data_IF_015535800895
#
_entry.id   IF_015535800895
#
_cell.length_a   1.000
_cell.length_b   1.000
_cell.length_c   1.000
_cell.angle_alpha   90.00
_cell.angle_beta   90.00
_cell.angle_gamma   90.00
#
_symmetry.space_group_name_H-M   'P 1'
#
loop_
_entity.id
_entity.type
_entity.pdbx_description
1 polymer ?
#
# COMPACT_ATOMS: atom_id res chain seq x y z
N UNK A 1 -11.88 -6.82 -35.82
CA UNK A 1 -10.48 -5.96 -34.67
C UNK A 1 -10.18 -6.62 -33.51
N UNK A 2 -10.91 -6.64 -32.96
CA UNK A 2 -10.67 -6.79 -31.74
C UNK A 2 -9.25 -8.41 -31.60
N UNK A 3 -9.99 -9.18 -32.04
CA UNK A 3 -9.49 -11.18 -32.59
C UNK A 3 -7.85 -10.79 -33.05
N UNK A 4 -7.47 -9.78 -33.53
CA UNK A 4 -6.48 -9.47 -34.02
C UNK A 4 -5.03 -9.04 -32.56
N UNK A 5 -5.69 -8.23 -31.83
CA UNK A 5 -4.91 -7.92 -30.44
C UNK A 5 -4.65 -8.53 -29.39
N UNK A 6 -6.02 -9.62 -29.38
CA UNK A 6 -5.63 -10.97 -28.25
C UNK A 6 -5.00 -12.03 -28.49
N UNK A 7 -4.93 -12.62 -30.23
CA UNK A 7 -3.43 -13.36 -30.60
C UNK A 7 -2.28 -12.47 -30.43
N UNK A 8 -2.03 -11.38 -31.01
CA UNK A 8 -0.65 -10.72 -30.24
C UNK A 8 -0.04 -10.82 -28.90
N UNK A 9 -0.77 -10.46 -27.90
CA UNK A 9 -0.57 -10.93 -26.41
C UNK A 9 -0.60 -12.29 -26.07
N UNK A 10 -1.06 -13.04 -26.60
CA UNK A 10 -0.92 -14.39 -26.50
C UNK A 10 0.37 -15.03 -27.27
N UNK A 11 0.65 -14.21 -28.76
CA UNK A 11 1.80 -14.94 -28.80
C UNK A 11 3.23 -13.81 -28.57
N UNK A 12 2.92 -12.94 -28.36
CA UNK A 12 4.36 -12.46 -26.77
C UNK A 12 4.51 -13.02 -25.44
N UNK A 13 3.01 -13.64 -24.89
CA UNK A 13 3.53 -14.93 -23.74
C UNK A 13 4.01 -16.17 -24.26
N UNK A 14 3.46 -16.76 -25.46
CA UNK A 14 4.04 -18.00 -26.24
C UNK A 14 5.24 -17.72 -26.74
N UNK A 15 6.02 -16.65 -27.23
CA UNK A 15 7.23 -16.19 -27.74
C UNK A 15 8.45 -15.99 -26.46
N UNK A 16 7.89 -16.21 -25.60
CA UNK A 16 9.02 -15.55 -24.64
C UNK A 16 9.30 -17.32 -23.95
N UNK A 17 8.33 -18.57 -23.96
CA UNK A 17 8.66 -19.73 -23.89
C UNK A 17 9.34 -19.99 -24.77
N UNK A 18 10.06 -20.21 -25.72
CA UNK A 18 10.90 -20.63 -26.30
C UNK A 18 12.65 -20.04 -25.90
N UNK A 19 12.01 -18.77 -25.44
CA UNK A 19 13.47 -17.98 -24.71
C UNK A 19 13.84 -18.55 -23.48
N UNK A 20 12.82 -19.13 -22.59
CA UNK A 20 13.54 -19.69 -21.49
C UNK A 20 13.93 -21.28 -21.39
N UNK A 21 13.12 -21.96 -22.58
CA UNK A 21 13.37 -23.39 -22.83
C UNK A 21 14.80 -23.46 -23.51
N UNK A 22 15.32 -22.73 -24.08
CA UNK A 22 16.61 -22.29 -25.54
C UNK A 22 17.67 -21.67 -24.96
N UNK A 23 18.37 -22.41 -23.85
CA UNK A 23 19.69 -22.80 -23.88
C UNK A 23 20.21 -24.33 -22.74
N UNK A 24 19.23 -25.18 -22.31
CA UNK A 24 19.60 -26.28 -22.11
C UNK A 24 19.67 -27.10 -22.87
N UNK A 25 20.14 -28.00 -23.78
CA UNK A 25 20.31 -29.01 -24.68
C UNK A 25 21.42 -30.52 -23.63
N UNK A 26 19.99 -30.90 -22.39
CA UNK A 26 20.34 -32.27 -22.00
C UNK A 26 19.91 -33.03 -22.35
N UNK A 27 20.36 -34.64 -22.47
CA UNK A 27 19.91 -35.72 -23.38
C UNK A 27 19.16 -36.14 -22.70
N UNK A 28 17.81 -36.76 -22.84
CA UNK A 28 17.08 -37.55 -22.05
C UNK A 28 17.59 -38.75 -21.75
N UNK A 29 17.96 -39.02 -20.16
CA UNK A 29 18.23 -40.52 -19.91
C UNK A 29 16.93 -40.58 -19.03
N UNK A 30 16.16 -42.13 -19.89
CA UNK A 30 15.39 -42.58 -19.41
C UNK A 30 15.58 -43.64 -18.76
N UNK A 31 15.53 -43.54 -16.91
CA UNK A 31 15.04 -44.41 -16.43
C UNK A 31 13.73 -44.17 -14.79
N UNK A 32 13.50 -45.31 -15.66
CA UNK A 32 12.65 -46.32 -14.42
C UNK A 32 11.57 -45.53 -13.88
N UNK A 33 10.11 -46.05 -14.04
CA UNK A 33 9.12 -45.82 -13.15
C UNK A 33 9.48 -46.57 -11.69
N UNK A 34 8.59 -46.20 -11.01
CA UNK A 34 7.98 -46.77 -9.87
C UNK A 34 6.84 -46.57 -8.80
N UNK A 35 5.75 -47.16 -8.27
CA UNK A 35 4.58 -47.28 -8.85
C UNK A 35 4.38 -46.43 -6.84
N UNK A 36 3.11 -45.69 -7.39
CA UNK A 36 2.28 -44.82 -6.69
C UNK A 36 1.83 -45.73 -5.71
N UNK A 37 1.67 -45.91 -4.35
CA UNK A 37 0.77 -46.23 -3.17
C UNK A 37 0.21 -45.52 -2.79
N UNK A 38 -1.52 -45.98 -3.62
CA UNK A 38 -2.67 -46.18 -2.49
C UNK A 38 -2.99 -45.52 -1.64
N UNK A 39 -3.78 -44.07 -1.27
CA UNK A 39 -4.18 -43.68 -0.54
C UNK A 39 -5.95 -44.36 -0.83
N UNK A 40 -6.37 -44.02 0.72
CA UNK A 40 -7.73 -44.76 0.99
C UNK A 40 -8.39 -43.50 1.29
N UNK A 41 -9.93 -43.47 0.77
CA UNK A 41 -10.79 -42.53 0.70
C UNK A 41 -11.14 -42.79 2.63
N UNK A 42 -12.03 -41.73 3.21
CA UNK A 42 -12.85 -41.05 4.20
C UNK A 42 -13.43 -39.92 4.65
N UNK A 43 -14.62 -39.71 4.23
CA UNK A 43 -15.85 -39.44 5.02
C UNK A 43 -15.84 -38.15 4.83
N UNK A 44 -16.43 -36.90 3.79
CA UNK A 44 -17.00 -35.47 4.08
C UNK A 44 -18.66 -35.99 4.66
N UNK A 45 -18.61 -35.75 5.85
CA UNK A 45 -19.73 -35.45 6.58
C UNK A 45 -20.38 -33.99 6.30
N UNK A 46 -21.25 -33.69 5.54
CA UNK A 46 -22.26 -32.22 5.27
C UNK A 46 -22.94 -31.83 5.97
N UNK A 47 -22.60 -31.26 6.92
CA UNK A 47 -23.58 -30.74 7.97
C UNK A 47 -24.35 -29.49 7.26
N UNK A 48 -25.32 -29.19 6.79
CA UNK A 48 -25.43 -28.00 6.28
C UNK A 48 -26.81 -27.76 7.50
N UNK A 49 -26.77 -26.09 8.14
CA UNK A 49 -27.86 -25.66 8.90
C UNK A 49 -27.74 -23.97 8.56
N UNK A 50 -28.66 -23.77 7.41
CA UNK A 50 -29.56 -22.82 7.63
C UNK A 50 -30.25 -21.82 8.48
N UNK A 51 -29.65 -21.12 9.07
CA UNK A 51 -30.24 -19.96 9.97
C UNK A 51 -30.79 -18.90 9.05
N UNK A 52 -31.82 -18.48 9.59
CA UNK A 52 -32.84 -17.51 8.38
C UNK A 52 -32.52 -15.94 9.12
N UNK A 53 -32.38 -14.98 8.05
CA UNK A 53 -32.01 -13.48 9.05
C UNK A 53 -33.66 -12.85 8.36
N UNK A 54 -34.20 -12.12 9.21
CA UNK A 54 -35.43 -11.45 9.13
C UNK A 54 -35.04 -10.12 8.36
N UNK A 55 -36.28 -9.65 7.50
CA UNK A 55 -36.09 -8.64 6.38
C UNK A 55 -35.81 -7.39 7.28
N UNK A 56 -35.12 -6.30 7.01
CA UNK A 56 -35.36 -4.87 7.20
C UNK A 56 -36.23 -3.95 6.79
N UNK A 57 -36.73 -2.95 7.36
CA UNK A 57 -37.97 -2.15 7.38
C UNK A 57 -37.38 -1.10 6.45
N UNK A 58 -37.88 -0.18 5.68
CA UNK A 58 -37.16 0.91 4.99
C UNK A 58 -37.58 2.12 5.48
N UNK A 59 -36.76 3.16 6.36
CA UNK A 59 -36.41 3.71 6.89
C UNK A 59 -36.83 5.64 5.95
N UNK A 60 -38.55 6.00 5.90
CA UNK A 60 -38.59 6.69 4.96
C UNK A 60 -38.00 8.56 5.96
N UNK A 61 -37.34 9.05 5.26
CA UNK A 61 -36.48 10.39 5.70
C UNK A 61 -37.78 11.39 4.63
N UNK A 62 -38.08 12.23 5.04
CA UNK A 62 -38.64 13.88 4.47
C UNK A 62 -38.09 14.49 4.04
N UNK A 63 -38.11 15.07 2.89
CA UNK A 63 -36.98 16.11 2.53
C UNK A 63 -38.07 17.39 2.65
N UNK A 64 -37.71 18.10 3.52
CA UNK A 64 -38.34 19.32 3.51
C UNK A 64 -37.19 20.51 2.80
N UNK A 65 -37.73 20.93 1.33
CA UNK A 65 -37.00 21.73 0.58
C UNK A 65 -36.98 23.25 1.65
N UNK A 66 -36.14 24.09 1.21
CA UNK A 66 -36.22 25.43 1.76
C UNK A 66 -36.77 26.53 0.83
N UNK A 67 -37.61 27.52 1.51
CA UNK A 67 -38.23 28.45 1.48
C UNK A 67 -37.07 29.68 1.25
N UNK A 68 -36.50 30.19 0.28
CA UNK A 68 -36.13 31.52 0.46
C UNK A 68 -37.04 32.98 -0.09
N UNK A 69 -36.99 33.40 1.10
CA UNK A 69 -37.89 34.88 1.12
C UNK A 69 -36.79 35.76 1.12
N UNK A 70 -36.12 36.63 0.80
CA UNK A 70 -35.70 37.61 0.86
C UNK A 70 -36.28 39.05 1.10
N UNK A 71 -36.38 39.30 2.13
CA UNK A 71 -37.07 40.44 3.19
C UNK A 71 -35.76 41.10 3.50
N UNK A 72 -34.96 42.45 3.50
CA UNK A 72 -34.14 43.77 3.71
C UNK A 72 -34.67 43.71 5.28
N UNK A 73 -34.09 43.82 6.10
CA UNK A 73 -34.40 44.76 7.51
C UNK A 73 -33.01 44.88 8.22
N UNK A 74 -32.68 46.42 8.15
CA UNK A 74 -31.41 46.42 9.03
C UNK A 74 -31.66 46.53 10.17
N UNK A 75 -31.54 45.98 11.05
CA UNK A 75 -31.27 45.90 12.17
C UNK A 75 -30.38 44.97 13.22
N UNK A 76 -29.55 45.89 14.13
CA UNK A 76 -28.76 45.72 15.10
C UNK A 76 -27.70 44.73 15.33
N UNK A 77 -26.36 45.28 15.26
CA UNK A 77 -25.32 44.25 15.51
C UNK A 77 -25.35 43.71 16.95
N UNK A 78 -25.73 42.57 17.37
CA UNK A 78 -25.48 41.58 18.51
C UNK A 78 -23.81 41.08 18.37
N UNK A 79 -22.94 40.83 19.24
CA UNK A 79 -21.73 41.37 19.18
C UNK A 79 -21.62 39.68 19.45
N UNK A 80 -22.44 38.40 19.73
CA UNK A 80 -21.98 37.56 20.10
C UNK A 80 -22.01 36.37 19.32
N UNK A 81 -22.77 36.33 17.91
CA UNK A 81 -23.00 35.84 16.83
C UNK A 81 -21.57 35.56 16.03
N UNK A 82 -20.30 36.56 16.28
CA UNK A 82 -19.39 36.71 14.99
C UNK A 82 -18.33 35.42 15.05
N UNK A 83 -18.59 34.96 16.24
CA UNK A 83 -17.15 33.92 16.16
C UNK A 83 -17.98 32.36 15.24
N UNK A 84 -18.65 31.85 15.43
CA UNK A 84 -19.43 30.74 14.69
C UNK A 84 -19.09 30.93 12.79
N UNK A 85 -19.63 32.19 12.48
CA UNK A 85 -19.27 32.40 10.79
C UNK A 85 -18.13 32.23 10.80
N UNK A 86 -17.37 32.72 11.48
CA UNK A 86 -15.79 32.76 11.52
C UNK A 86 -14.87 31.28 11.11
N UNK A 87 -15.63 30.59 12.01
CA UNK A 87 -14.90 28.83 11.59
C UNK A 87 -15.24 28.01 10.32
N UNK A 88 -16.83 28.65 9.73
CA UNK A 88 -17.34 28.00 8.53
C UNK A 88 -16.29 28.60 7.31
N UNK A 89 -16.47 29.95 7.50
CA UNK A 89 -15.71 30.65 6.47
C UNK A 89 -14.17 29.86 6.19
N UNK A 90 -13.17 29.69 7.36
CA UNK A 90 -12.32 29.01 7.36
C UNK A 90 -11.88 27.13 7.51
N UNK A 91 -13.56 27.08 7.58
CA UNK A 91 -13.24 25.28 6.85
C UNK A 91 -13.17 25.75 5.45
N UNK A 92 -14.11 26.38 4.76
CA UNK A 92 -14.59 26.55 3.31
C UNK A 92 -13.59 26.98 3.07
N UNK A 93 -12.37 27.94 3.43
CA UNK A 93 -10.69 28.16 2.99
C UNK A 93 -10.15 26.62 2.96
N UNK A 94 -9.79 25.94 3.92
CA UNK A 94 -9.22 24.83 4.38
C UNK A 94 -9.23 24.10 3.61
N UNK A 95 -10.58 23.57 2.73
CA UNK A 95 -11.15 22.78 1.91
C UNK A 95 -10.70 23.37 0.30
N UNK A 96 -10.72 24.18 -0.15
CA UNK A 96 -10.08 25.42 -1.31
C UNK A 96 -8.52 24.87 -0.96
N UNK A 97 -7.88 25.28 0.23
CA UNK A 97 -6.27 24.96 0.13
C UNK A 97 -5.88 23.69 -0.17
N UNK A 98 -6.86 22.92 0.76
CA UNK A 98 -6.53 21.25 0.07
C UNK A 98 -6.86 20.97 -1.28
N UNK A 99 -7.57 20.88 -1.73
CA UNK A 99 -8.40 20.98 -3.68
C UNK A 99 -6.98 21.78 -4.18
N UNK A 100 -6.20 22.76 -3.84
CA UNK A 100 -5.23 23.34 -4.19
C UNK A 100 -3.85 22.49 -4.20
N UNK A 101 -3.88 21.94 -3.24
CA UNK A 101 -2.62 21.19 -2.85
C UNK A 101 -2.38 19.69 -3.81
N UNK A 102 -3.76 19.61 -3.64
CA UNK A 102 -3.87 18.36 -4.59
C UNK A 102 -3.79 18.36 -6.13
N UNK A 103 -4.20 19.20 -6.52
CA UNK A 103 -4.30 20.05 -7.69
C UNK A 103 -2.46 20.16 -8.32
N UNK A 104 -2.17 21.08 -7.29
CA UNK A 104 -0.43 21.12 -7.24
C UNK A 104 0.14 19.86 -7.25
N UNK A 105 -0.35 19.01 -6.38
CA UNK A 105 0.78 17.26 -6.27
C UNK A 105 0.34 16.41 -7.90
N UNK A 106 -1.03 17.12 -8.39
CA UNK A 106 -0.74 16.24 -9.67
C UNK A 106 -0.16 17.16 -10.61
N UNK A 107 -0.16 18.41 -10.45
CA UNK A 107 0.96 19.35 -11.27
C UNK A 107 2.37 18.74 -11.34
N UNK A 108 2.80 18.73 -9.90
CA UNK A 108 3.97 18.28 -9.84
C UNK A 108 4.42 16.47 -10.53
N UNK A 109 3.38 15.79 -9.95
CA UNK A 109 3.65 14.44 -10.65
C UNK A 109 3.92 15.20 -12.25
N UNK A 110 3.05 15.86 -12.94
CA UNK A 110 2.76 15.60 -14.43
C UNK A 110 4.43 16.09 -14.79
N UNK A 111 4.47 17.57 -13.91
CA UNK A 111 5.97 18.38 -13.95
C UNK A 111 7.34 17.22 -13.96
N UNK A 112 7.09 16.14 -12.91
CA UNK A 112 8.04 15.03 -12.60
C UNK A 112 8.31 14.30 -13.59
N UNK A 113 6.69 13.67 -14.51
CA UNK A 113 6.76 13.06 -15.56
C UNK A 113 7.27 13.71 -16.81
N UNK A 114 7.13 15.17 -17.00
CA UNK A 114 7.57 15.70 -18.01
C UNK A 114 9.12 15.67 -18.04
N UNK A 115 9.71 15.97 -16.29
CA UNK A 115 11.31 16.08 -15.68
C UNK A 115 11.79 14.86 -16.35
N UNK A 116 10.89 13.96 -16.01
CA UNK A 116 11.62 12.15 -16.60
C UNK A 116 11.57 12.40 -18.21
N UNK A 117 10.05 12.89 -18.56
CA UNK A 117 10.02 13.11 -20.30
C UNK A 117 11.52 13.88 -21.11
N UNK A 118 11.89 14.93 -19.88
CA UNK A 118 12.92 15.79 -20.74
C UNK A 118 13.89 15.81 -20.08
N UNK A 119 14.75 14.76 -19.41
CA UNK A 119 15.77 14.25 -18.48
C UNK A 119 16.55 13.75 -19.15
N UNK A 120 16.18 13.69 -20.96
CA UNK A 120 16.98 13.17 -22.11
C UNK A 120 15.73 12.93 -23.25
N UNK A 121 16.32 13.39 -24.27
CA UNK A 121 17.81 13.47 -25.05
C UNK A 121 17.37 15.10 -25.92
N UNK A 122 18.55 15.70 -26.35
CA UNK A 122 18.36 16.66 -27.31
C UNK A 122 17.37 17.11 -27.86
N UNK A 123 16.60 18.13 -28.28
CA UNK A 123 15.82 18.77 -29.33
C UNK A 123 16.09 18.53 -30.82
N UNK A 124 16.53 17.42 -31.08
CA UNK A 124 16.56 16.70 -32.57
C UNK A 124 15.80 15.64 -32.70
N UNK A 125 14.73 15.05 -31.36
CA UNK A 125 14.43 14.49 -31.16
C UNK A 125 12.79 14.03 -31.80
N UNK A 126 12.17 14.19 -32.98
CA UNK A 126 10.79 15.02 -33.44
C UNK A 126 9.96 12.89 -33.20
N UNK A 127 10.48 11.87 -33.24
CA UNK A 127 9.36 10.81 -32.89
C UNK A 127 9.24 10.26 -31.50
N UNK A 128 7.63 10.43 -31.66
CA UNK A 128 7.47 10.07 -30.20
C UNK A 128 7.52 8.68 -29.94
N UNK A 129 7.39 7.93 -30.80
CA UNK A 129 7.19 6.26 -31.21
C UNK A 129 8.79 6.24 -30.53
N UNK A 130 9.69 6.76 -31.10
CA UNK A 130 10.82 5.92 -30.99
C UNK A 130 11.38 6.54 -28.88
N UNK A 131 10.88 7.83 -28.64
CA UNK A 131 10.86 7.85 -27.13
C UNK A 131 10.32 6.68 -26.48
N UNK A 132 8.69 6.50 -26.36
CA UNK A 132 8.31 5.01 -26.15
C UNK A 132 8.72 3.65 -26.15
N UNK A 133 9.82 3.72 -27.53
CA UNK A 133 10.03 2.36 -27.53
C UNK A 133 11.81 1.92 -26.87
N UNK A 134 11.92 3.62 -26.49
CA UNK A 134 13.38 3.69 -25.91
C UNK A 134 13.18 3.81 -24.00
N UNK A 135 11.96 4.44 -23.54
CA UNK A 135 11.66 4.14 -22.49
C UNK A 135 10.99 2.61 -22.25
N UNK A 136 10.53 1.79 -23.26
CA UNK A 136 9.70 0.83 -23.01
C UNK A 136 11.05 -0.44 -23.20
N UNK A 137 12.23 0.07 -23.62
CA UNK A 137 13.35 -0.83 -23.32
C UNK A 137 14.12 -0.68 -22.20
N UNK A 138 14.18 0.87 -21.47
CA UNK A 138 15.12 0.53 -20.14
C UNK A 138 13.81 -0.09 -18.93
N UNK A 139 12.50 0.06 -18.98
CA UNK A 139 11.67 -0.60 -18.18
C UNK A 139 11.88 -1.86 -18.51
N UNK A 140 11.98 -2.48 -19.32
CA UNK A 140 12.38 -3.94 -19.60
C UNK A 140 13.79 -4.53 -18.59
N UNK A 141 14.49 -3.35 -18.89
CA UNK A 141 16.07 -4.04 -18.49
C UNK A 141 16.17 -3.59 -16.81
N UNK A 142 14.67 -2.84 -16.51
CA UNK A 142 14.95 -2.67 -14.98
C UNK A 142 13.83 -4.08 -14.64
N UNK A 143 13.29 -4.28 -15.28
CA UNK A 143 12.56 -5.83 -14.88
C UNK A 143 13.09 -7.12 -15.06
N UNK A 144 14.09 -7.09 -15.93
CA UNK A 144 14.97 -7.67 -16.10
C UNK A 144 15.75 -8.04 -14.85
N UNK A 145 16.01 -7.39 -13.72
CA UNK A 145 17.25 -7.42 -13.42
C UNK A 145 16.51 -8.05 -12.21
N UNK A 146 15.23 -7.48 -11.95
CA UNK A 146 14.21 -8.28 -11.17
C UNK A 146 14.23 -10.00 -11.25
N UNK A 147 13.67 -10.49 -12.01
CA UNK A 147 13.62 -11.64 -12.99
C UNK A 147 15.29 -12.52 -12.61
N UNK A 148 16.28 -11.62 -12.83
CA UNK A 148 18.53 -11.87 -12.39
C UNK A 148 18.00 -12.16 -11.36
N UNK A 149 17.83 -11.22 -10.38
CA UNK A 149 18.18 -11.09 -8.77
C UNK A 149 17.30 -12.30 -8.17
N UNK A 150 16.03 -12.51 -9.28
CA UNK A 150 15.11 -13.87 -8.54
C UNK A 150 15.76 -15.09 -8.54
N UNK A 151 16.27 -15.13 -10.11
CA UNK A 151 16.98 -16.34 -10.30
C UNK A 151 18.44 -16.70 -9.64
N UNK A 152 18.92 -15.93 -9.17
CA UNK A 152 20.13 -15.59 -8.58
C UNK A 152 19.91 -16.13 -6.76
N UNK A 153 18.78 -15.47 -5.83
CA UNK A 153 18.61 -15.95 -5.09
C UNK A 153 18.19 -17.45 -4.84
N UNK A 154 17.16 -17.96 -5.92
CA UNK A 154 17.02 -19.88 -6.48
C UNK A 154 18.24 -20.20 -6.45
N UNK A 155 18.87 -19.49 -6.97
CA UNK A 155 20.41 -20.31 -7.25
C UNK A 155 21.35 -20.65 -5.93
N UNK A 156 21.52 -19.54 -5.52
CA UNK A 156 21.94 -19.37 -4.04
C UNK A 156 21.34 -19.80 -2.59
N UNK A 157 19.95 -20.26 -3.21
CA UNK A 157 19.12 -20.29 -1.90
C UNK A 157 18.84 -19.67 -0.27
N UNK A 158 19.23 -18.43 -1.01
CA UNK A 158 18.61 -17.05 -0.37
C UNK A 158 17.49 -16.76 -0.62
N UNK A 159 16.15 -16.57 0.88
CA UNK A 159 15.46 -17.22 0.42
C UNK A 159 14.26 -17.81 1.66
N UNK A 160 13.05 -18.13 2.04
CA UNK A 160 12.17 -18.78 2.65
C UNK A 160 12.98 -20.41 2.47
N UNK A 161 13.23 -21.13 3.97
CA UNK A 161 14.27 -22.03 3.67
C UNK A 161 12.71 -23.49 3.20
N UNK A 162 13.15 -23.93 1.90
CA UNK A 162 11.89 -24.68 1.27
C UNK A 162 11.23 -24.92 -0.28
N UNK A 163 11.28 -23.07 -0.47
CA UNK A 163 10.34 -22.86 -1.51
C UNK A 163 11.10 -23.85 -2.75
N UNK A 164 11.64 -23.43 -2.97
CA UNK A 164 12.79 -23.99 -4.05
C UNK A 164 13.67 -25.21 -3.73
N UNK A 165 13.94 -26.32 -4.18
CA UNK A 165 15.11 -27.23 -4.37
C UNK A 165 15.80 -27.01 -5.09
N UNK A 166 15.41 -26.79 -6.20
CA UNK A 166 16.75 -26.36 -7.48
C UNK A 166 16.18 -25.18 -8.35
N UNK A 167 17.28 -24.81 -9.22
CA UNK A 167 16.61 -23.37 -10.42
C UNK A 167 15.93 -24.36 -11.34
N UNK A 168 15.79 -25.64 -11.79
CA UNK A 168 14.61 -26.59 -12.63
C UNK A 168 13.53 -26.51 -11.72
N UNK A 169 13.24 -26.56 -10.92
CA UNK A 169 11.97 -26.71 -9.72
C UNK A 169 11.29 -25.40 -10.34
N UNK A 170 12.39 -24.48 -9.99
CA UNK A 170 11.60 -23.29 -9.75
C UNK A 170 11.03 -22.88 -11.28
N UNK A 171 11.55 -23.19 -12.51
CA UNK A 171 11.60 -22.71 -13.76
C UNK A 171 10.43 -23.78 -13.96
N UNK A 172 10.16 -24.79 -13.94
CA UNK A 172 8.59 -25.42 -13.86
C UNK A 172 7.79 -25.56 -13.29
N UNK A 173 8.08 -24.54 -12.04
CA UNK A 173 6.68 -23.59 -11.26
C UNK A 173 5.99 -22.46 -11.86
N UNK A 174 7.23 -21.71 -12.02
CA UNK A 174 6.95 -20.24 -13.13
C UNK A 174 6.33 -20.91 -14.17
N UNK A 175 6.54 -21.62 -14.77
CA UNK A 175 6.10 -22.46 -16.53
C UNK A 175 4.86 -23.22 -15.93
N UNK A 176 4.29 -23.73 -15.40
CA UNK A 176 3.28 -24.48 -14.94
C UNK A 176 2.49 -23.39 -14.06
N UNK A 177 2.76 -22.42 -13.14
CA UNK A 177 1.82 -21.14 -12.83
C UNK A 177 0.90 -20.21 -14.07
N UNK A 178 2.30 -20.01 -15.14
CA UNK A 178 1.87 -19.30 -16.48
C UNK A 178 0.47 -20.37 -16.69
N UNK A 179 0.93 -21.48 -17.62
CA UNK A 179 0.41 -22.15 -18.42
C UNK A 179 -1.18 -22.16 -17.15
N UNK A 180 -1.47 -22.39 -16.36
CA UNK A 180 -2.62 -22.28 -15.69
C UNK A 180 -3.10 -21.04 -15.44
N UNK A 181 -2.24 -19.66 -15.60
CA UNK A 181 -3.09 -18.70 -15.56
C UNK A 181 -3.82 -18.49 -17.08
N UNK A 182 -2.74 -18.87 -18.22
CA UNK A 182 -3.43 -18.33 -19.67
C UNK A 182 -4.53 -19.42 -19.69
N UNK A 183 -4.47 -20.79 -18.89
CA UNK A 183 -5.84 -21.71 -19.28
C UNK A 183 -7.05 -21.32 -18.33
N UNK A 184 -6.50 -20.53 -17.61
CA UNK A 184 -7.69 -20.23 -16.71
C UNK A 184 -8.38 -18.87 -17.73
N UNK A 185 -7.54 -17.78 -17.79
CA UNK A 185 -8.26 -16.75 -18.62
C UNK A 185 -9.00 -17.61 -19.72
N UNK A 186 -8.28 -18.54 -20.92
CA UNK A 186 -9.42 -19.13 -21.96
C UNK A 186 -10.78 -19.49 -21.46
N UNK A 187 -10.73 -20.02 -20.37
CA UNK A 187 -12.13 -20.90 -19.81
C UNK A 187 -12.99 -19.40 -19.44
N UNK A 188 -13.00 -18.10 -19.40
CA UNK A 188 -13.42 -17.05 -19.05
C UNK A 188 -13.20 -16.06 -20.33
N UNK A 189 -13.93 -16.34 -20.99
CA UNK A 189 -13.46 -15.01 -22.42
C UNK A 189 -13.82 -13.43 -22.08
N UNK A 190 -14.64 -13.55 -20.87
CA UNK A 190 -14.67 -12.09 -20.53
C UNK A 190 -13.50 -11.74 -19.78
N UNK A 191 -12.73 -12.49 -19.31
CA UNK A 191 -11.23 -12.15 -18.45
C UNK A 191 -10.30 -11.43 -19.81
N UNK A 192 -10.22 -12.21 -20.42
CA UNK A 192 -9.23 -11.98 -21.96
C UNK A 192 -9.50 -10.72 -22.35
N UNK A 193 -10.77 -9.61 -22.02
CA UNK A 193 -10.93 -8.50 -23.04
C UNK A 193 -10.54 -7.68 -21.96
N UNK A 194 -10.33 -7.36 -20.40
CA UNK A 194 -8.94 -6.98 -19.83
C UNK A 194 -8.40 -6.76 -20.32
N UNK A 195 -7.36 -8.14 -20.82
CA UNK A 195 -5.53 -7.98 -21.13
C UNK A 195 -5.79 -7.60 -22.65
N UNK A 196 -7.18 -7.12 -23.71
CA UNK A 196 -7.26 -6.64 -24.93
C UNK A 196 -7.57 -5.06 -24.57
N UNK A 197 -7.22 -4.49 -23.52
CA UNK A 197 -7.54 -3.20 -23.44
C UNK A 197 -6.17 -2.75 -24.12
N UNK A 198 -6.45 -1.21 -24.83
CA UNK A 198 -5.28 -1.04 -25.17
C UNK A 198 -4.32 -0.51 -24.70
N UNK A 199 -4.22 -0.21 -23.71
CA UNK A 199 -3.25 -0.01 -22.16
C UNK A 199 -2.49 -1.13 -21.97
N UNK A 200 -3.00 -2.32 -21.80
CA UNK A 200 -2.24 -3.73 -21.98
C UNK A 200 -0.91 -3.59 -22.23
N UNK A 201 -0.46 -3.13 -23.36
CA UNK A 201 0.94 -2.93 -24.06
C UNK A 201 1.70 -2.28 -22.62
N UNK A 202 1.35 -1.38 -22.03
CA UNK A 202 1.89 -0.80 -20.86
C UNK A 202 2.80 -1.92 -19.78
N UNK A 203 2.55 -3.08 -19.88
CA UNK A 203 3.17 -3.90 -18.94
C UNK A 203 3.43 -4.77 -19.49
N UNK A 204 3.57 -4.98 -21.10
CA UNK A 204 4.77 -5.80 -21.60
C UNK A 204 6.02 -5.72 -21.30
N UNK A 205 6.55 -4.55 -20.82
CA UNK A 205 8.24 -3.77 -20.53
C UNK A 205 8.12 -4.71 -19.03
N UNK A 206 7.37 -4.55 -18.24
CA UNK A 206 6.93 -5.56 -17.05
C UNK A 206 7.11 -6.98 -16.92
N UNK A 207 7.23 -7.49 -18.07
CA UNK A 207 6.88 -8.86 -18.54
C UNK A 207 7.80 -9.73 -17.34
N UNK A 208 8.74 -9.66 -17.80
CA UNK A 208 10.71 -10.23 -17.41
C UNK A 208 10.11 -10.40 -15.76
N UNK A 209 9.53 -9.41 -14.94
CA UNK A 209 9.39 -9.08 -13.47
C UNK A 209 8.20 -10.01 -13.42
N UNK A 210 7.06 -9.74 -14.27
CA UNK A 210 5.80 -10.71 -13.67
C UNK A 210 5.87 -12.30 -13.57
N UNK A 211 7.19 -12.42 -15.12
CA UNK A 211 7.66 -13.66 -15.10
C UNK A 211 8.23 -14.08 -14.21
N UNK A 212 8.58 -13.82 -13.08
CA UNK A 212 9.60 -14.00 -11.89
C UNK A 212 8.82 -14.27 -10.74
N UNK A 213 7.14 -13.98 -10.76
CA UNK A 213 6.67 -14.50 -9.66
C UNK A 213 5.37 -14.70 -10.27
N UNK A 214 5.42 -15.42 -11.14
CA UNK A 214 3.54 -16.13 -11.38
C UNK A 214 3.70 -17.26 -10.66
N UNK A 215 4.55 -17.98 -10.06
CA UNK A 215 3.62 -18.76 -9.25
C UNK A 215 2.73 -18.37 -7.73
N UNK A 216 3.20 -17.08 -7.87
CA UNK A 216 2.46 -16.31 -5.92
C UNK A 216 1.61 -15.36 -6.88
N UNK A 217 1.55 -14.79 -7.75
CA UNK A 217 0.49 -14.22 -8.45
C UNK A 217 -0.78 -14.88 -8.91
N UNK A 218 -0.76 -16.26 -9.62
CA UNK A 218 -1.95 -17.18 -9.28
C UNK A 218 -3.24 -17.12 -8.69
N UNK A 219 -3.04 -16.92 -7.55
CA UNK A 219 -4.31 -17.43 -6.78
C UNK A 219 -5.07 -15.38 -6.65
N UNK A 220 -4.12 -14.69 -7.29
CA UNK A 220 -4.49 -13.39 -7.22
C UNK A 220 -4.78 -12.44 -8.63
N UNK A 221 -4.74 -13.06 -9.66
CA UNK A 221 -5.04 -12.53 -10.66
C UNK A 221 -6.42 -12.34 -11.12
N UNK A 222 -7.78 -12.82 -10.69
CA UNK A 222 -9.16 -12.49 -10.73
C UNK A 222 -8.98 -11.23 -9.69
N UNK A 223 -8.67 -10.87 -8.94
CA UNK A 223 -9.24 -9.71 -8.48
C UNK A 223 -7.93 -8.68 -8.48
N UNK A 224 -6.53 -8.98 -9.55
CA UNK A 224 -5.44 -8.41 -10.11
C UNK A 224 -6.33 -7.60 -11.19
N UNK A 225 -6.86 -8.54 -11.59
CA UNK A 225 -7.62 -7.97 -13.19
C UNK A 225 -8.69 -7.49 -12.92
N UNK A 226 -9.33 -7.44 -11.89
CA UNK A 226 -11.06 -6.55 -11.65
C UNK A 226 -10.67 -5.71 -10.80
N UNK A 227 -9.85 -5.18 -10.08
CA UNK A 227 -9.33 -4.05 -9.48
C UNK A 227 -8.40 -3.07 -9.89
N UNK A 228 -7.34 -3.95 -10.35
CA UNK A 228 -6.59 -2.52 -10.97
C UNK A 228 -6.47 -2.57 -12.45
N UNK A 229 -6.19 -3.69 -13.29
CA UNK A 229 -5.99 -3.67 -14.87
C UNK A 229 -7.80 -2.66 -15.43
N UNK A 230 -8.86 -3.34 -15.09
CA UNK A 230 -9.89 -2.80 -15.03
C UNK A 230 -10.09 -1.63 -15.06
N UNK A 231 -9.53 -0.63 -13.97
CA UNK A 231 -9.52 0.93 -13.82
C UNK A 231 -8.16 1.73 -14.03
N UNK A 232 -7.97 2.08 -15.35
CA UNK A 232 -6.80 2.76 -15.66
C UNK A 232 -5.99 3.69 -15.41
N UNK A 233 -7.11 4.09 -13.96
CA UNK A 233 -6.16 5.45 -12.95
C UNK A 233 -5.18 4.32 -11.97
N UNK A 234 -5.64 3.12 -11.80
CA UNK A 234 -5.12 2.42 -10.36
C UNK A 234 -3.38 2.04 -11.52
N UNK A 235 -3.88 1.52 -12.66
CA UNK A 235 -3.06 0.75 -13.66
C UNK A 235 -1.66 1.93 -13.98
N UNK A 236 -2.20 3.49 -14.18
CA UNK A 236 -1.12 4.59 -14.49
C UNK A 236 -0.51 4.96 -13.22
N UNK A 237 -1.12 4.65 -12.07
CA UNK A 237 -0.31 4.92 -10.69
C UNK A 237 0.77 4.20 -10.22
N UNK A 238 -0.20 3.15 -10.41
CA UNK A 238 1.01 1.65 -9.86
C UNK A 238 2.19 1.27 -11.04
N UNK A 239 1.83 1.34 -12.33
CA UNK A 239 2.74 1.16 -13.05
C UNK A 239 4.29 1.71 -13.17
N UNK A 240 4.61 2.84 -12.87
CA UNK A 240 5.68 3.50 -13.10
C UNK A 240 6.83 2.58 -11.50
N UNK A 241 6.09 1.99 -10.78
CA UNK A 241 6.56 1.09 -9.51
C UNK A 241 6.60 -0.43 -9.70
N UNK A 242 6.01 -0.99 -10.49
CA UNK A 242 5.48 -2.01 -10.75
C UNK A 242 6.76 -3.10 -11.02
N UNK A 243 7.85 -2.48 -10.57
CA UNK A 243 9.20 -2.85 -10.71
C UNK A 243 9.40 -3.18 -9.17
N UNK A 244 9.24 -2.33 -8.44
CA UNK A 244 9.75 -2.26 -7.33
C UNK A 244 8.72 -3.01 -5.97
N UNK A 245 7.47 -3.00 -7.03
CA UNK A 245 6.24 -3.98 -6.03
C UNK A 245 6.60 -5.40 -5.90
N UNK A 246 7.11 -5.32 -7.79
CA UNK A 246 7.25 -7.41 -7.74
C UNK A 246 8.67 -7.57 -7.37
N UNK A 247 9.89 -6.95 -7.28
CA UNK A 247 11.21 -7.21 -6.22
C UNK A 247 11.07 -7.55 -4.79
N UNK A 248 9.55 -6.48 -4.37
CA UNK A 248 9.27 -6.78 -2.29
C UNK A 248 7.87 -7.82 -2.49
N UNK A 249 7.74 -8.40 -3.71
CA UNK A 249 6.29 -9.02 -3.54
C UNK A 249 6.25 -10.02 -2.45
N UNK A 250 7.35 -10.94 -2.10
CA UNK A 250 7.29 -11.70 -0.90
C UNK A 250 6.78 -11.08 0.39
N UNK A 251 7.21 -9.71 0.67
CA UNK A 251 6.72 -9.02 1.51
C UNK A 251 5.23 -8.50 1.63
N UNK A 252 4.63 -8.61 0.24
CA UNK A 252 3.41 -7.98 -0.51
C UNK A 252 2.27 -8.70 0.08
N UNK A 253 2.62 -9.99 -0.65
CA UNK A 253 2.11 -11.30 -1.00
C UNK A 253 1.14 -11.18 -0.05
N UNK A 254 1.22 -11.36 1.68
CA UNK A 254 0.21 -11.70 2.61
C UNK A 254 -0.70 -11.12 2.68
N UNK A 255 -0.09 -9.67 2.30
CA UNK A 255 -1.60 -8.23 2.69
C UNK A 255 -2.58 -7.70 1.53
N UNK A 256 -1.89 -8.63 -0.15
CA UNK A 256 -2.05 -8.34 -1.25
C UNK A 256 -3.44 -8.07 -1.48
N UNK A 257 -4.92 -9.29 -0.42
CA UNK A 257 -6.32 -9.06 -0.91
C UNK A 257 -6.88 -8.00 -0.13
N UNK A 258 -6.36 -7.40 1.23
CA UNK A 258 -6.02 -6.35 1.97
C UNK A 258 -5.94 -4.78 0.94
N UNK A 259 -4.88 -4.80 0.15
CA UNK A 259 -4.61 -3.67 -0.49
C UNK A 259 -5.59 -3.57 -1.76
N UNK A 260 -5.81 -4.83 -2.36
CA UNK A 260 -6.74 -4.91 -3.73
C UNK A 260 -7.85 -4.74 -3.32
N UNK A 261 -8.27 -5.13 -1.87
CA UNK A 261 -9.97 -4.13 -1.59
C UNK A 261 -9.84 -2.48 -1.34
N UNK A 262 -8.74 -1.99 -1.13
CA UNK A 262 -8.73 -0.79 -0.88
C UNK A 262 -7.58 0.11 -1.63
N UNK A 263 -7.70 -0.69 -2.77
CA UNK A 263 -6.94 -0.10 -4.32
C UNK A 263 -6.99 1.00 -4.63
N UNK A 264 -8.41 1.35 -4.89
CA UNK A 264 -8.96 3.02 -4.73
C UNK A 264 -8.36 4.25 -3.94
N UNK A 265 -8.14 4.16 -2.46
CA UNK A 265 -7.65 4.49 -1.93
C UNK A 265 -5.99 4.81 -1.64
N UNK A 266 -5.06 3.57 -1.95
CA UNK A 266 -3.89 3.26 -2.29
C UNK A 266 -2.94 3.61 -3.51
N UNK A 267 -3.89 3.22 -4.80
CA UNK A 267 -2.85 3.44 -5.95
C UNK A 267 -2.33 4.83 -6.07
N UNK A 268 -2.95 6.37 -5.71
CA UNK A 268 -2.55 7.45 -6.05
C UNK A 268 -1.00 7.80 -5.21
N UNK A 269 -0.45 6.84 -3.92
CA UNK A 269 0.35 7.05 -3.18
C UNK A 269 1.02 5.87 -3.31
N UNK A 270 1.33 4.88 -3.88
CA UNK A 270 2.10 3.65 -4.67
C UNK A 270 3.27 3.98 -4.29
N UNK A 271 4.16 5.20 -4.95
CA UNK A 271 5.29 5.52 -4.72
C UNK A 271 6.03 6.22 -3.42
N UNK A 272 5.05 6.75 -2.82
CA UNK A 272 5.15 7.60 -1.06
C UNK A 272 5.38 5.87 -0.42
N UNK A 273 3.93 5.14 -1.00
CA UNK A 273 4.27 4.14 0.53
C UNK A 273 5.27 2.98 0.08
N UNK A 274 6.00 2.77 -0.81
CA UNK A 274 6.87 1.99 -1.18
C UNK A 274 8.02 2.52 -0.36
N UNK A 275 8.25 3.61 -0.69
CA UNK A 275 9.80 4.11 -0.06
C UNK A 275 9.78 4.10 1.49
N UNK A 276 8.66 3.75 2.24
CA UNK A 276 8.29 3.87 3.42
C UNK A 276 7.80 2.24 3.97
N UNK A 277 7.88 1.53 2.53
CA UNK A 277 6.85 0.02 3.09
C UNK A 277 7.83 -0.83 4.40
N UNK A 278 9.49 -0.51 4.22
CA UNK A 278 9.40 -1.56 5.41
C UNK A 278 9.07 -1.14 6.65
N UNK A 279 9.13 0.27 7.07
CA UNK A 279 8.78 0.79 7.97
C UNK A 279 7.01 0.48 8.31
N UNK A 280 6.16 0.33 7.21
CA UNK A 280 4.52 -0.13 6.51
C UNK A 280 4.74 -1.34 7.50
N UNK A 281 5.73 -2.51 6.58
CA UNK A 281 5.37 -3.86 6.70
C UNK A 281 5.22 -4.41 8.54
N UNK A 282 5.99 -3.68 9.33
CA UNK A 282 6.27 -3.96 10.72
C UNK A 282 4.44 -4.39 11.03
N UNK A 283 3.92 -3.36 10.60
CA UNK A 283 2.51 -3.12 11.27
C UNK A 283 1.77 -3.96 10.41
N UNK A 284 1.72 -4.56 9.15
CA UNK A 284 0.48 -5.29 8.86
C UNK A 284 1.10 -6.64 9.26
N UNK A 285 1.83 -7.09 9.76
CA UNK A 285 2.02 -8.63 10.21
C UNK A 285 1.95 -8.73 11.46
N UNK A 286 1.49 -7.43 12.26
CA UNK A 286 1.27 -7.94 13.73
C UNK A 286 -0.20 -8.43 14.10
N UNK A 287 -0.51 -9.52 13.99
CA UNK A 287 -1.92 -9.97 14.48
C UNK A 287 -1.95 -10.03 16.08
N UNK A 288 -1.21 -10.16 16.40
CA UNK A 288 -0.12 -10.41 18.15
C UNK A 288 -0.94 -8.77 18.44
N UNK A 289 -1.27 -8.04 17.94
CA UNK A 289 -1.62 -6.23 18.34
C UNK A 289 -3.36 -6.16 18.19
N UNK A 290 -3.73 -7.38 18.04
CA UNK A 290 -5.52 -6.96 17.32
C UNK A 290 -6.02 -8.08 18.48
N UNK A 291 -5.32 -8.67 19.59
CA UNK A 291 -5.86 -8.80 20.58
C UNK A 291 -6.63 -10.48 20.61
N UNK A 292 -5.70 -11.26 19.58
CA UNK A 292 -6.28 -12.38 20.20
C UNK A 292 -7.63 -13.11 19.78
N UNK A 293 -8.09 -12.36 19.01
CA UNK A 293 -9.73 -12.50 17.64
C UNK A 293 -9.59 -12.70 15.89
N UNK A 294 -8.99 -14.38 15.85
CA UNK A 294 -9.66 -14.68 14.49
C UNK A 294 -9.82 -13.46 13.38
N UNK A 295 -8.65 -12.79 13.03
CA UNK A 295 -9.33 -12.53 11.69
C UNK A 295 -9.09 -11.28 10.85
N UNK A 296 -8.87 -10.21 11.63
CA UNK A 296 -7.79 -8.85 10.14
C UNK A 296 -7.06 -8.23 10.91
N UNK A 297 -5.54 -8.83 10.57
CA UNK A 297 -4.45 -8.00 10.88
C UNK A 297 -4.19 -6.65 10.15
N UNK A 298 -5.29 -5.49 9.73
CA UNK A 298 -5.33 -4.64 9.23
C UNK A 298 -6.13 -3.15 9.83
N UNK A 299 -6.49 -3.95 11.47
CA UNK A 299 -7.05 -2.78 12.14
C UNK A 299 -6.26 -1.65 12.48
N UNK A 300 -5.06 -1.91 12.40
CA UNK A 300 -4.39 -0.08 12.32
C UNK A 300 -4.67 0.83 10.74
N UNK A 301 -4.73 -0.35 9.98
CA UNK A 301 -4.39 0.49 8.35
C UNK A 301 -5.85 1.07 7.95
N UNK A 302 -7.17 0.37 8.64
CA UNK A 302 -8.35 0.58 8.72
C UNK A 302 -8.63 1.98 9.11
N UNK A 303 -8.16 2.09 10.35
CA UNK A 303 -8.30 3.33 11.33
C UNK A 303 -7.36 4.58 10.45
N UNK A 304 -6.59 4.51 9.75
CA UNK A 304 -5.40 5.31 9.36
C UNK A 304 -6.26 5.87 7.84
N UNK A 305 -6.98 5.07 6.87
CA UNK A 305 -7.35 4.35 5.76
C UNK A 305 -8.44 6.22 5.67
N UNK A 306 -9.03 6.76 6.47
CA UNK A 306 -9.90 8.29 6.14
C UNK A 306 -8.69 9.04 6.16
N UNK A 307 -7.41 8.71 6.65
CA UNK A 307 -6.73 9.84 7.00
C UNK A 307 -5.35 9.63 5.97
N UNK A 308 -5.26 8.80 5.07
CA UNK A 308 -4.07 8.14 4.38
C UNK A 308 -3.30 9.30 3.57
N UNK A 309 -4.11 10.20 2.62
CA UNK A 309 -3.34 11.04 2.23
C UNK A 309 -2.47 12.11 3.06
N UNK A 310 -3.10 12.23 4.30
CA UNK A 310 -2.77 13.43 5.36
C UNK A 310 -1.51 12.50 5.72
N UNK A 311 -1.10 10.98 6.22
CA UNK A 311 -0.53 10.73 6.53
C UNK A 311 0.77 10.12 5.66
N UNK A 312 0.20 9.79 4.65
CA UNK A 312 1.48 9.36 3.38
C UNK A 312 2.23 11.11 3.07
N UNK A 313 1.61 11.67 2.59
CA UNK A 313 2.42 13.20 2.87
C UNK A 313 3.07 13.51 3.83
N UNK A 314 3.17 13.00 5.07
CA UNK A 314 4.20 12.67 6.51
C UNK A 314 4.75 11.74 6.67
N UNK A 315 4.84 10.78 5.71
CA UNK A 315 6.03 9.43 5.99
C UNK A 315 7.38 9.63 5.94
N UNK A 316 7.75 10.59 5.24
CA UNK A 316 9.10 11.25 5.50
C UNK A 316 9.62 12.03 6.79
N UNK A 317 8.78 12.13 7.38
CA UNK A 317 8.39 12.56 8.77
C UNK A 317 7.90 11.77 10.02
N UNK A 318 7.27 10.93 9.56
CA UNK A 318 6.83 9.69 10.60
C UNK A 318 7.92 8.39 10.65
N UNK A 319 8.07 8.32 9.89
CA UNK A 319 8.43 7.47 9.19
C UNK A 319 9.48 6.36 10.04
N UNK A 320 10.51 7.37 10.58
CA UNK A 320 11.39 7.17 11.46
C UNK A 320 11.38 6.83 12.89
N UNK A 321 9.63 7.38 13.29
CA UNK A 321 9.48 6.98 14.36
C UNK A 321 8.42 5.64 14.28
N UNK A 322 7.49 5.44 13.29
CA UNK A 322 7.34 3.93 13.35
C UNK A 322 7.77 2.67 13.88
N UNK A 323 8.73 2.29 13.84
CA UNK A 323 9.43 1.42 14.32
C UNK A 323 9.48 1.58 16.37
N UNK A 324 8.57 2.42 16.75
CA UNK A 324 9.14 2.88 18.07
C UNK A 324 7.50 2.89 18.65
N UNK A 325 6.60 3.20 17.76
CA UNK A 325 5.43 3.44 18.12
C UNK A 325 4.63 2.13 18.03
N UNK A 326 5.38 1.34 17.34
CA UNK A 326 4.57 -0.08 17.55
C UNK A 326 3.77 -1.15 18.46
N UNK A 327 4.98 -0.97 19.82
CA UNK A 327 4.60 -1.53 21.32
C UNK A 327 3.42 -0.75 21.49
N UNK A 328 3.28 0.60 21.02
CA UNK A 328 1.85 1.40 21.66
C UNK A 328 0.42 1.60 20.73
N UNK A 329 0.97 0.76 19.44
CA UNK A 329 -0.02 0.58 18.65
C UNK A 329 -1.56 0.05 18.99
N UNK A 330 -1.92 -1.01 20.02
CA UNK A 330 -2.99 -1.80 20.54
C UNK A 330 -3.63 -0.71 21.74
N UNK A 331 -2.47 0.23 22.08
CA UNK A 331 -3.39 1.12 22.69
C UNK A 331 -3.89 2.51 22.39
N UNK A 332 -3.53 2.77 20.87
CA UNK A 332 -3.46 4.08 20.11
C UNK A 332 -4.83 3.44 19.06
N UNK A 333 -5.57 2.38 18.80
CA UNK A 333 -6.02 1.35 18.12
C UNK A 333 -7.33 1.58 19.67
N UNK A 334 -7.47 1.47 20.67
CA UNK A 334 -8.40 1.41 21.41
C UNK A 334 -8.96 2.77 21.51
N UNK A 335 -10.16 2.53 21.18
CA UNK A 335 -11.33 4.04 21.46
C UNK A 335 -10.95 4.99 20.04
N UNK A 336 -10.55 4.24 19.29
CA UNK A 336 -10.39 4.97 17.66
C UNK A 336 -9.27 6.36 18.28
N UNK A 337 -8.44 6.45 19.04
CA UNK A 337 -7.56 7.40 19.73
C UNK A 337 -6.40 8.02 18.29
N UNK A 338 -6.39 7.14 17.18
CA UNK A 338 -5.48 7.69 16.03
C UNK A 338 -6.24 8.29 15.24
N UNK A 339 -7.43 8.19 15.04
CA UNK A 339 -8.29 9.41 14.18
C UNK A 339 -8.53 10.60 14.71
N UNK A 340 -8.35 11.07 16.23
CA UNK A 340 -8.63 12.03 17.17
C UNK A 340 -7.26 12.78 17.03
N UNK A 341 -5.77 11.96 16.60
CA UNK A 341 -4.77 12.70 16.77
C UNK A 341 -4.07 12.67 15.45
N UNK A 342 -4.68 11.81 14.58
CA UNK A 342 -4.08 12.24 13.08
C UNK A 342 -4.33 13.81 12.57
N UNK A 343 -5.31 13.90 12.82
CA UNK A 343 -5.55 15.88 12.04
C UNK A 343 -4.45 16.68 12.93
N UNK A 344 -3.82 16.09 13.95
CA UNK A 344 -2.50 16.70 14.76
C UNK A 344 -0.98 16.27 14.75
N UNK A 345 -1.14 15.78 13.91
CA UNK A 345 0.45 14.85 13.98
C UNK A 345 1.57 15.73 13.90
N UNK A 346 1.47 16.36 12.46
CA UNK A 346 2.10 17.46 11.84
C UNK A 346 2.90 18.20 13.69
N UNK A 347 1.77 18.76 14.43
CA UNK A 347 2.13 19.41 15.58
C UNK A 347 3.29 18.52 16.55
N UNK A 348 2.73 17.34 16.57
CA UNK A 348 3.33 16.16 17.50
C UNK A 348 4.85 16.14 16.88
N UNK A 349 5.12 16.32 15.30
CA UNK A 349 6.25 15.93 15.36
C UNK A 349 6.91 17.36 14.28
N UNK A 350 6.01 18.25 14.31
CA UNK A 350 7.00 19.76 13.70
C UNK A 350 7.74 20.49 14.02
N UNK A 351 8.02 19.79 15.42
CA UNK A 351 8.95 21.36 16.40
C UNK A 351 10.33 20.02 16.65
N UNK A 352 11.13 19.42 15.50
CA UNK A 352 12.40 19.10 15.99
C UNK A 352 12.64 18.17 17.00
N UNK A 353 11.76 16.96 16.62
CA UNK A 353 12.80 16.06 17.33
C UNK A 353 13.40 15.12 16.04
N UNK A 354 14.34 15.91 16.32
CA UNK A 354 15.45 15.07 15.90
C UNK A 354 15.69 13.76 17.06
N UNK A 355 15.17 14.16 18.09
CA UNK A 355 15.28 13.03 19.27
C UNK A 355 13.95 12.22 19.31
N UNK A 356 14.70 11.40 19.09
CA UNK A 356 13.16 9.82 18.79
C UNK A 356 12.88 9.83 20.39
N UNK A 357 12.74 10.72 20.78
CA UNK A 357 11.97 10.82 22.40
C UNK A 357 10.37 10.73 22.68
N UNK A 358 10.06 11.60 21.86
CA UNK A 358 8.61 11.67 21.85
C UNK A 358 7.75 10.12 21.58
N UNK A 359 8.08 9.65 20.46
CA UNK A 359 7.75 7.90 19.68
C UNK A 359 8.24 6.93 20.81
N UNK A 360 9.73 7.12 21.55
CA UNK A 360 9.65 6.31 22.77
C UNK A 360 8.90 6.24 23.55
N UNK A 361 8.72 7.33 24.39
CA UNK A 361 7.58 7.85 25.68
C UNK A 361 6.03 8.31 24.79
N UNK A 362 5.61 7.67 24.20
CA UNK A 362 4.32 7.54 23.67
C UNK A 362 3.18 6.74 24.74
N UNK A 363 3.58 5.97 25.18
CA UNK A 363 2.79 5.31 26.12
C UNK A 363 2.61 6.18 27.08
N UNK A 364 3.79 6.91 27.90
CA UNK A 364 3.19 7.44 29.05
C UNK A 364 2.82 8.86 28.49
N UNK A 365 2.84 9.41 27.43
CA UNK A 365 1.83 10.53 26.82
C UNK A 365 0.66 10.21 26.68
N UNK A 366 0.55 8.59 26.27
CA UNK A 366 -1.01 8.19 26.36
C UNK A 366 -1.89 7.44 27.48
N UNK A 367 -0.84 7.55 28.24
CA UNK A 367 -1.19 7.41 29.81
C UNK A 367 -1.75 8.65 30.82
N UNK A 368 -1.10 9.67 30.57
CA UNK A 368 -0.95 10.85 31.13
C UNK A 368 -2.15 11.80 30.49
N UNK A 369 -2.19 12.10 29.02
CA UNK A 369 -3.26 12.23 28.05
C UNK A 369 -4.15 11.93 27.77
N UNK A 370 -4.08 10.35 27.89
CA UNK A 370 -4.81 9.37 27.17
C UNK A 370 -6.47 9.53 27.51
N UNK A 371 -6.61 10.18 28.92
CA UNK A 371 -8.18 10.64 29.32
C UNK A 371 -9.02 11.91 28.62
N UNK A 372 -7.54 12.83 28.12
CA UNK A 372 -7.63 13.89 27.66
C UNK A 372 -8.57 14.01 25.87
N UNK A 373 -8.08 12.57 25.32
CA UNK A 373 -8.28 12.19 24.13
C UNK A 373 -9.75 11.71 24.14
N UNK A 374 -9.91 11.02 25.49
CA UNK A 374 -11.36 10.42 25.58
C UNK A 374 -12.74 11.30 25.71
N UNK A 375 -12.08 12.79 26.08
CA UNK A 375 -13.37 13.87 26.43
C UNK A 375 -13.77 14.32 25.11
N UNK A 376 -14.76 14.44 24.78
CA UNK A 376 -15.17 15.35 23.50
C UNK A 376 -14.81 16.76 23.17
N UNK A 377 -14.42 17.34 22.13
CA UNK A 377 -13.56 18.44 22.34
C UNK A 377 -12.87 18.88 22.98
N UNK A 378 -12.30 18.76 23.91
CA UNK A 378 -11.32 18.58 24.64
C UNK A 378 -9.34 18.19 23.79
N UNK A 379 -9.39 17.36 22.98
CA UNK A 379 -8.56 17.48 21.88
C UNK A 379 -8.49 18.63 21.05
N UNK A 380 -9.13 19.07 20.98
CA UNK A 380 -8.97 20.06 19.55
C UNK A 380 -8.46 21.58 20.48
N UNK A 381 -9.20 21.68 21.67
CA UNK A 381 -8.88 22.87 22.28
C UNK A 381 -7.14 22.51 23.07
N UNK A 382 -6.72 21.60 22.78
CA UNK A 382 -5.45 21.10 23.94
C UNK A 382 -4.81 21.27 22.74
N UNK A 383 -4.40 20.57 21.67
CA UNK A 383 -3.96 20.89 19.87
C UNK A 383 -4.12 22.65 19.23
N UNK A 384 -5.17 23.74 19.43
CA UNK A 384 -5.27 24.45 19.29
C UNK A 384 -4.45 25.53 19.88
N UNK A 385 -4.17 25.13 21.56
CA UNK A 385 -2.99 26.02 22.05
C UNK A 385 -1.74 25.73 21.54
N UNK A 386 -1.37 27.30 21.03
CA UNK A 386 0.10 27.38 20.28
C UNK A 386 0.92 26.45 21.32
N UNK A 387 1.47 26.53 22.99
CA UNK A 387 2.26 25.86 23.32
C UNK A 387 2.07 24.72 23.84
N UNK A 388 0.62 23.39 23.16
CA UNK A 388 0.94 22.45 23.51
C UNK A 388 1.82 21.61 23.19
N UNK A 389 2.17 21.52 21.73
CA UNK A 389 2.83 21.05 21.18
C UNK A 389 4.65 21.23 22.33
N UNK A 390 4.70 22.30 22.39
CA UNK A 390 6.09 22.87 23.09
C UNK A 390 6.13 21.95 24.76
N UNK A 391 5.05 21.89 25.07
CA UNK A 391 4.35 21.12 26.31
C UNK A 391 4.53 19.83 26.38
N UNK A 392 4.30 19.17 25.32
CA UNK A 392 4.78 18.09 25.32
C UNK A 392 5.73 17.54 24.87
N UNK A 393 6.67 18.15 23.99
CA UNK A 393 8.13 17.79 23.37
C UNK A 393 8.96 17.73 25.02
N UNK A 394 8.43 19.03 25.81
CA UNK A 394 9.59 19.51 26.98
C UNK A 394 9.13 17.58 28.28
N UNK A 395 7.91 17.84 28.04
CA UNK A 395 7.46 16.70 28.73
C UNK A 395 8.15 15.27 28.71
N UNK A 396 7.86 15.02 27.17
CA UNK A 396 8.83 13.83 26.40
C UNK A 396 9.78 13.85 26.97
N UNK A 397 11.12 14.75 26.61
CA UNK A 397 11.97 14.92 26.79
C UNK A 397 12.43 14.91 29.13
N UNK A 398 11.65 15.34 29.55
CA UNK A 398 11.38 15.17 31.22
C UNK A 398 11.68 13.85 31.63
N UNK A 399 10.56 13.05 31.25
CA UNK A 399 10.02 11.88 32.02
C UNK A 399 11.23 10.89 31.39
N UNK A 400 11.43 10.19 32.51
CA UNK A 400 12.23 8.93 32.40
C UNK A 400 11.88 8.12 31.00
N UNK A 401 12.92 7.85 30.29
CA UNK A 401 12.77 6.88 29.09
C UNK A 401 12.77 5.40 30.19
N UNK A 402 11.72 5.02 30.52
CA UNK A 402 11.15 3.85 30.62
C UNK A 402 11.35 3.35 29.49
N UNK A 403 12.21 2.47 29.69
CA UNK A 403 12.32 1.70 28.40
C UNK A 403 11.04 0.69 28.08
N UNK A 404 10.52 0.53 27.01
CA UNK A 404 9.68 -0.20 26.27
C UNK A 404 10.06 -2.05 27.08
N UNK A 405 9.50 -2.20 28.02
CA UNK A 405 9.81 -3.58 28.80
C UNK A 405 9.15 -4.24 27.79
N UNK A 406 9.61 -4.97 26.58
CA UNK A 406 9.08 -5.93 26.41
C UNK A 406 10.07 -7.07 25.62
N UNK A 407 9.90 -7.56 24.44
CA UNK A 407 11.08 -8.06 23.48
C UNK A 407 10.31 -7.48 22.48
N UNK A 408 11.61 -6.66 22.15
CA UNK A 408 11.24 -6.24 20.66
C UNK A 408 11.95 -7.32 19.74
N UNK A 409 11.50 -8.48 19.16
CA UNK A 409 11.94 -9.60 18.61
C UNK A 409 11.91 -8.95 17.07
N UNK A 410 13.05 -8.93 16.87
CA UNK A 410 13.67 -8.89 15.69
C UNK A 410 14.25 -7.23 15.53
N UNK A 411 14.43 -6.66 16.36
CA UNK A 411 15.00 -5.06 15.94
C UNK A 411 15.45 -4.95 17.15
N UNK A 412 17.03 -4.87 17.23
CA UNK A 412 18.27 -4.66 18.87
C UNK A 412 17.72 -3.26 18.29
N UNK A 413 16.87 -2.53 19.26
CA UNK A 413 17.08 -0.92 19.89
C UNK A 413 18.36 -0.97 20.63
N UNK A 414 19.86 -0.92 19.93
CA UNK A 414 20.54 -0.81 20.18
C UNK A 414 20.84 0.83 20.65
N UNK A 415 20.35 1.04 22.15
CA UNK A 415 20.03 2.33 22.51
C UNK A 415 21.56 2.72 23.48
N UNK A 416 23.08 2.57 22.62
CA UNK A 416 23.95 2.97 23.32
C UNK A 416 24.51 4.08 22.57
N UNK A 417 24.50 5.10 23.41
CA UNK A 417 25.11 6.15 22.50
C UNK A 417 25.36 6.84 21.70
N UNK A 418 24.18 8.60 21.50
CA UNK A 418 25.34 9.27 20.36
C UNK A 418 24.70 9.53 19.13
N UNK A 419 24.34 7.94 18.63
CA UNK A 419 24.11 8.10 17.22
C UNK A 419 22.64 7.12 16.76
N UNK A 420 22.29 7.63 17.68
CA UNK A 420 20.48 7.56 17.38
C UNK A 420 20.24 8.44 16.29
N UNK A 421 20.30 7.59 14.84
CA UNK A 421 19.94 8.39 13.65
C UNK A 421 20.95 8.51 12.42
N UNK A 422 22.70 8.38 12.56
CA UNK A 422 23.25 8.72 11.55
C UNK A 422 23.31 7.39 10.60
N UNK A 423 22.80 6.52 10.92
CA UNK A 423 22.59 4.63 10.33
C UNK A 423 21.59 4.79 9.68
N UNK A 424 20.26 6.09 9.90
CA UNK A 424 18.92 5.79 9.39
C UNK A 424 18.77 6.50 8.27
N UNK A 425 19.85 7.45 8.15
CA UNK A 425 20.13 8.75 7.17
C UNK A 425 21.09 8.24 6.18
N UNK A 426 21.64 7.21 6.56
CA UNK A 426 22.49 6.85 5.19
C UNK A 426 22.23 5.57 4.66
N UNK A 427 21.12 4.92 4.72
CA UNK A 427 20.27 4.19 3.64
C UNK A 427 19.47 5.22 2.18
#
# INVERSE_FOLDING_TARGET
MLHANTFKMAKILLSIVPFLTGSLAIQPSMHLFSPLSRIRPSKLALHLSLSKLPPVSPVKTKRNGPKTSIDADEGLIDPVNGAENNVDKLRARAGILRTSIVRQQRELQVLERQIACCSGPSPNDQNPLLAAIIRSGQVFQQSSKVLSSRLESVRSRIGRPNEWKSLEDYAVGEVSAGARIVQGLLKDPARIMYLADRDAPALVPHAPAILSRLDKLEPHVEPILERVLNNRRHLASIEPYLDEVLNRFDDIEPHLDWILDNVDSLAPYTGLLLKHIDELLVYANDDELAGGGTGKGHALAEQLLPYLEYYVSKLDVIGPHLPLLRPHVPLLLKKNRIGKISPHIDRLFSKGYKDLSASANIDVLLFWFGWSLSVPGLPRLFFAIPGSPKIVSFLANRLPKRFVRGYCRGVSCYVDSDQYGEGWNQL
#
